data_IF_204991790175
#
_entry.id   IF_204991790175
#
_cell.length_a   1.000
_cell.length_b   1.000
_cell.length_c   1.000
_cell.angle_alpha   90.00
_cell.angle_beta   90.00
_cell.angle_gamma   90.00
#
_symmetry.space_group_name_H-M   'P 1'
#
loop_
_entity.id
_entity.type
_entity.pdbx_description
1 polymer ?
#
# COMPACT_ATOMS: atom_id res chain seq x y z
N UNK A 1 23.21 2.69 -10.23
CA UNK A 1 22.46 2.18 -10.97
C UNK A 1 22.08 0.79 -10.48
N UNK A 2 21.85 0.08 -9.95
CA UNK A 2 21.72 -1.06 -9.14
C UNK A 2 20.81 -1.82 -10.38
N UNK A 3 21.31 -2.97 -11.70
CA UNK A 3 19.71 -3.30 -12.54
C UNK A 3 19.92 -4.13 -11.34
N UNK A 4 18.23 -4.21 -10.87
CA UNK A 4 17.39 -5.46 -11.00
C UNK A 4 17.43 -6.75 -11.40
N UNK A 5 18.42 -7.62 -11.36
CA UNK A 5 18.48 -8.59 -12.28
C UNK A 5 17.03 -9.32 -12.61
N UNK A 6 16.50 -9.65 -13.82
CA UNK A 6 15.35 -10.59 -14.34
C UNK A 6 15.30 -11.76 -13.28
N UNK A 7 16.13 -12.28 -12.69
CA UNK A 7 15.73 -13.63 -12.06
C UNK A 7 15.05 -12.93 -10.53
N UNK A 8 15.56 -12.00 -10.22
CA UNK A 8 14.88 -11.10 -8.56
C UNK A 8 13.28 -10.86 -9.14
N UNK A 9 13.05 -10.62 -9.70
CA UNK A 9 11.79 -10.12 -10.27
C UNK A 9 11.10 -11.29 -10.54
N UNK A 10 11.47 -12.40 -11.50
CA UNK A 10 10.68 -13.72 -11.68
C UNK A 10 10.46 -14.40 -10.26
N UNK A 11 11.50 -14.31 -8.88
CA UNK A 11 11.59 -15.20 -7.62
C UNK A 11 10.48 -14.50 -7.25
N UNK A 12 10.35 -12.67 -6.58
CA UNK A 12 9.25 -12.13 -6.40
C UNK A 12 7.83 -12.82 -6.58
N UNK A 13 7.42 -13.18 -7.97
CA UNK A 13 6.15 -13.53 -8.37
C UNK A 13 5.79 -14.60 -7.95
N UNK A 14 6.72 -15.61 -6.83
CA UNK A 14 6.17 -16.89 -6.51
C UNK A 14 6.74 -16.68 -4.70
N UNK A 15 7.18 -15.98 -4.28
CA UNK A 15 8.22 -16.39 -3.58
C UNK A 15 6.90 -15.66 -2.04
N UNK A 16 6.75 -16.40 -1.04
CA UNK A 16 5.95 -15.86 -0.21
C UNK A 16 6.85 -15.40 1.13
N UNK A 17 6.34 -14.43 1.21
CA UNK A 17 7.12 -14.05 3.02
C UNK A 17 6.32 -13.89 4.16
N UNK A 18 6.62 -14.22 5.48
CA UNK A 18 6.14 -14.48 6.72
C UNK A 18 5.04 -13.19 6.71
N UNK A 19 5.80 -12.10 7.29
CA UNK A 19 5.29 -10.45 7.33
C UNK A 19 5.85 -10.01 6.33
N UNK A 20 4.57 -9.51 5.49
CA UNK A 20 4.43 -7.83 4.67
C UNK A 20 4.25 -6.71 5.23
N UNK A 21 4.36 -5.72 4.75
CA UNK A 21 4.07 -4.19 4.93
C UNK A 21 3.16 -3.82 3.55
N UNK A 22 2.41 -3.26 3.86
CA UNK A 22 1.97 -1.98 2.59
C UNK A 22 1.19 -0.86 3.37
N UNK A 23 0.71 0.44 3.12
CA UNK A 23 0.64 1.40 3.48
C UNK A 23 -0.31 2.40 2.13
N UNK A 24 -1.04 3.03 3.19
CA UNK A 24 -1.52 4.15 1.77
C UNK A 24 -2.83 5.26 3.04
N UNK A 25 -3.15 5.96 2.51
CA UNK A 25 -4.24 6.93 2.93
C UNK A 25 -5.95 6.23 3.02
N UNK A 26 -6.01 5.31 2.54
CA UNK A 26 -6.97 4.45 2.09
C UNK A 26 -8.27 5.38 2.48
N UNK A 27 -8.32 6.71 1.76
CA UNK A 27 -9.52 7.61 1.73
C UNK A 27 -10.43 6.85 0.76
N UNK A 28 -10.89 6.43 0.30
CA UNK A 28 -11.35 5.39 -0.36
C UNK A 28 -11.53 4.54 -1.02
N UNK A 29 -11.15 3.34 -0.97
CA UNK A 29 -11.65 1.47 -1.24
C UNK A 29 -11.52 1.48 -2.37
N UNK A 30 -10.81 1.85 -3.52
CA UNK A 30 -10.71 1.93 -4.85
C UNK A 30 -10.12 0.80 -5.75
N UNK A 31 -10.40 0.13 -6.67
CA UNK A 31 -9.34 -0.76 -7.53
C UNK A 31 -7.81 -0.87 -7.44
N UNK A 32 -7.22 0.33 -7.40
CA UNK A 32 -5.91 0.50 -7.16
C UNK A 32 -5.78 0.05 -5.61
N UNK A 33 -6.59 0.07 -4.60
CA UNK A 33 -6.02 -0.28 -3.39
C UNK A 33 -6.35 -1.84 -3.34
N UNK A 34 -7.42 -1.83 -4.00
CA UNK A 34 -7.98 -3.51 -4.08
C UNK A 34 -6.78 -4.42 -4.57
N UNK A 35 -6.13 -3.95 -5.46
CA UNK A 35 -4.95 -4.84 -6.57
C UNK A 35 -3.67 -4.66 -4.92
N UNK A 36 -3.48 -3.83 -4.65
CA UNK A 36 -1.90 -3.30 -3.77
C UNK A 36 -2.53 -4.44 -2.53
N UNK A 37 -3.74 -4.15 -2.50
CA UNK A 37 -4.50 -5.50 -0.71
C UNK A 37 -4.01 -6.86 -1.39
N UNK A 38 -4.62 -7.15 -2.47
CA UNK A 38 -4.68 -8.36 -3.36
C UNK A 38 -3.11 -8.81 -2.97
N UNK A 39 -2.44 -8.43 -3.78
CA UNK A 39 -1.27 -8.69 -3.93
C UNK A 39 -0.40 -8.80 -2.83
N UNK A 40 -0.99 -7.82 -1.72
CA UNK A 40 0.41 -8.32 -0.08
C UNK A 40 -0.40 -9.55 -0.04
N UNK A 41 -1.70 -9.90 0.26
CA UNK A 41 -2.52 -10.97 0.82
C UNK A 41 -1.48 -12.63 -0.44
N UNK A 42 -1.63 -12.39 -1.57
CA UNK A 42 -0.92 -13.51 -2.50
C UNK A 42 0.52 -13.59 -1.81
N UNK A 43 1.35 -12.49 -1.54
CA UNK A 43 2.85 -12.62 -1.08
C UNK A 43 2.99 -13.04 0.18
N UNK A 44 2.44 -12.53 1.32
CA UNK A 44 2.64 -12.13 2.95
C UNK A 44 1.56 -13.59 3.21
N UNK A 45 2.17 -14.08 4.27
CA UNK A 45 1.28 -15.19 5.31
C UNK A 45 0.42 -14.08 6.37
N UNK A 46 1.19 -13.27 6.89
CA UNK A 46 0.82 -12.24 7.44
C UNK A 46 0.74 -10.35 6.83
N UNK A 47 0.02 -9.64 7.08
CA UNK A 47 -0.11 -8.18 6.32
C UNK A 47 -0.39 -7.30 6.94
N UNK A 48 0.26 -6.47 7.62
CA UNK A 48 0.60 -5.42 8.16
C UNK A 48 0.03 -4.15 7.10
N UNK A 49 -0.83 -3.35 7.87
CA UNK A 49 -1.73 -2.32 6.83
C UNK A 49 -1.59 -1.23 7.18
N UNK A 50 -0.72 -0.50 6.77
CA UNK A 50 -0.70 0.64 7.35
C UNK A 50 -1.52 1.96 6.73
N UNK A 51 -2.22 2.55 7.86
CA UNK A 51 -3.16 3.60 7.40
C UNK A 51 -2.56 4.88 7.55
N UNK A 52 -2.28 5.99 6.97
CA UNK A 52 -1.83 7.26 7.53
C UNK A 52 -2.56 8.10 8.77
N UNK A 53 -1.97 8.89 9.45
CA UNK A 53 -2.95 9.63 10.68
C UNK A 53 -3.24 10.20 10.01
N UNK A 54 -4.25 11.06 10.66
CA UNK A 54 -4.99 12.49 10.15
C UNK A 54 -3.89 13.27 10.04
N UNK A 55 -2.96 13.28 11.01
CA UNK A 55 -1.60 14.26 10.94
C UNK A 55 -0.59 14.27 9.89
N UNK A 56 -0.42 12.91 9.25
CA UNK A 56 0.24 12.67 8.19
C UNK A 56 -0.36 12.64 6.71
N UNK A 57 -1.71 12.36 6.76
CA UNK A 57 -2.28 12.79 6.22
C UNK A 57 -2.26 14.28 5.54
N UNK A 58 -2.72 15.39 5.84
CA UNK A 58 -2.09 16.92 5.89
C UNK A 58 -0.66 17.25 5.47
N UNK A 59 -0.34 16.44 6.21
CA UNK A 59 1.44 16.84 5.85
C UNK A 59 2.00 16.18 4.56
N UNK A 60 0.86 15.01 3.64
CA UNK A 60 0.81 14.93 2.25
C UNK A 60 0.14 15.52 1.35
N UNK A 61 -0.56 16.66 1.91
CA UNK A 61 -1.02 17.38 1.03
C UNK A 61 -2.67 16.87 0.99
N UNK A 62 -2.87 15.81 1.59
CA UNK A 62 -4.35 15.57 1.21
C UNK A 62 -5.38 16.44 2.75
N UNK A 63 -5.33 17.26 2.65
CA UNK A 63 -6.39 17.90 3.10
C UNK A 63 -7.70 17.60 3.47
N UNK A 64 -8.22 17.19 2.61
CA UNK A 64 -9.69 16.60 2.08
C UNK A 64 -10.24 15.45 2.38
N UNK A 65 -9.31 14.55 2.97
CA UNK A 65 -8.98 12.92 3.28
C UNK A 65 -9.97 13.23 4.47
N UNK A 66 -10.88 11.89 4.91
CA UNK A 66 -11.99 11.89 5.57
C UNK A 66 -10.69 11.35 6.54
N UNK A 67 -11.47 11.46 8.12
CA UNK A 67 -10.76 11.14 9.62
C UNK A 67 -10.41 9.57 9.55
N UNK A 68 -9.40 9.20 10.25
CA UNK A 68 -8.46 8.21 10.48
C UNK A 68 -9.86 6.81 10.31
N UNK A 69 -10.57 7.24 11.58
CA UNK A 69 -11.49 6.27 11.96
C UNK A 69 -12.52 5.74 10.98
N UNK A 70 -13.26 6.88 10.16
CA UNK A 70 -13.51 6.40 8.86
C UNK A 70 -13.35 5.63 7.89
N UNK A 71 -11.78 6.23 7.32
CA UNK A 71 -10.66 5.62 6.60
C UNK A 71 -10.88 3.67 6.95
N UNK A 72 -10.18 3.86 8.24
CA UNK A 72 -9.96 2.00 9.05
C UNK A 72 -11.03 1.37 9.45
N UNK A 73 -12.38 2.06 9.60
CA UNK A 73 -14.04 1.20 9.30
C UNK A 73 -14.18 0.78 8.30
N UNK A 74 -13.95 1.84 7.16
CA UNK A 74 -14.80 1.33 5.44
C UNK A 74 -13.41 0.13 5.34
N UNK A 75 -12.01 0.64 4.90
CA UNK A 75 -10.91 -0.76 5.58
C UNK A 75 -11.16 -2.07 5.76
N UNK A 76 -11.17 -1.97 7.19
CA UNK A 76 -11.50 -2.80 7.50
C UNK A 76 -12.85 -4.02 7.26
N UNK A 77 -13.71 -3.20 6.89
CA UNK A 77 -15.01 -4.06 6.18
C UNK A 77 -14.40 -4.88 5.09
N UNK A 78 -14.35 -4.28 3.94
CA UNK A 78 -13.17 -4.47 3.03
C UNK A 78 -12.96 -5.58 3.44
N UNK A 79 -11.54 -5.58 4.21
CA UNK A 79 -10.57 -6.85 4.46
C UNK A 79 -11.43 -8.05 4.81
N UNK A 80 -12.63 -7.48 6.27
CA UNK A 80 -13.67 -8.75 6.70
C UNK A 80 -13.97 -9.54 5.43
N UNK A 81 -14.67 -9.02 4.58
CA UNK A 81 -15.37 -9.65 3.36
C UNK A 81 -14.41 -9.98 2.53
N UNK A 82 -13.22 -9.66 1.96
CA UNK A 82 -12.69 -10.41 1.10
C UNK A 82 -11.25 -11.16 1.40
N UNK A 83 -11.14 -10.86 2.72
CA UNK A 83 -9.93 -11.91 2.99
C UNK A 83 -10.32 -12.29 4.54
N UNK A 84 -11.39 -13.56 4.44
CA UNK A 84 -11.91 -13.69 5.51
C UNK A 84 -10.85 -15.13 5.80
N UNK A 85 -10.14 -15.63 6.82
CA UNK A 85 -9.53 -16.72 7.90
C UNK A 85 -8.06 -16.02 7.16
N UNK A 86 -7.81 -14.79 6.53
CA UNK A 86 -6.17 -14.36 6.71
C UNK A 86 -5.87 -13.66 7.18
N UNK A 87 -4.49 -13.76 7.92
CA UNK A 87 -3.69 -12.81 9.16
C UNK A 87 -3.13 -11.53 8.72
N UNK A 88 -4.17 -10.39 9.24
CA UNK A 88 -3.13 -8.72 9.00
C UNK A 88 -4.06 -8.52 9.94
N UNK A 89 -3.05 -6.86 10.35
CA UNK A 89 -3.27 -5.85 11.25
C UNK A 89 -3.14 -4.49 10.53
N UNK A 90 -3.61 -3.81 11.53
CA UNK A 90 -4.20 -2.66 10.76
C UNK A 90 -3.49 -1.34 11.77
N UNK A 91 -2.22 -1.03 11.43
CA UNK A 91 -1.19 0.37 11.93
C UNK A 91 -1.46 1.69 11.32
N UNK A 92 -1.71 2.53 12.82
CA UNK A 92 -1.89 3.90 12.61
C UNK A 92 -0.43 4.40 11.86
N UNK A 93 -0.14 5.37 11.12
CA UNK A 93 1.50 5.50 10.36
C UNK A 93 1.39 7.05 10.78
N UNK A 94 1.78 7.49 11.85
CA UNK A 94 2.58 8.53 12.27
C UNK A 94 3.74 9.22 11.59
N UNK A 95 4.23 8.42 10.52
CA UNK A 95 5.14 9.04 9.73
C UNK A 95 4.91 7.75 8.40
N UNK A 96 5.89 7.98 7.11
CA UNK A 96 5.86 7.42 6.00
C UNK A 96 6.25 5.83 5.78
N UNK A 97 6.86 5.76 7.49
CA UNK A 97 7.77 4.18 7.60
C UNK A 97 7.18 3.17 8.01
N UNK A 98 6.71 3.63 9.69
CA UNK A 98 6.09 3.22 10.49
C UNK A 98 6.52 1.53 11.06
N UNK A 99 5.71 0.28 10.63
CA UNK A 99 6.27 -0.75 10.96
C UNK A 99 7.19 -1.29 9.92
N UNK A 100 7.46 -1.01 8.85
CA UNK A 100 8.04 -1.18 7.79
C UNK A 100 9.92 -0.32 8.45
N UNK A 101 9.86 0.16 9.04
CA UNK A 101 11.16 0.36 9.45
C UNK A 101 11.61 0.02 11.16
N UNK A 102 10.17 -0.10 11.38
CA UNK A 102 10.42 -0.30 13.20
C UNK A 102 10.62 -1.80 13.56
N UNK A 103 10.16 -2.85 12.86
CA UNK A 103 9.65 -4.22 13.33
C UNK A 103 10.71 -4.78 12.47
N UNK A 104 11.80 -5.62 12.56
CA UNK A 104 12.84 -6.73 12.25
C UNK A 104 11.76 -7.69 11.64
N UNK A 105 10.80 -7.82 12.18
CA UNK A 105 10.06 -9.61 11.29
C UNK A 105 9.63 -8.93 9.92
N UNK A 106 9.27 -7.93 9.10
CA UNK A 106 8.95 -7.52 8.33
C UNK A 106 9.68 -7.51 7.32
N UNK A 107 9.62 -8.67 6.53
CA UNK A 107 10.58 -8.72 5.16
C UNK A 107 10.19 -8.58 3.72
N UNK A 108 9.30 -8.10 3.31
CA UNK A 108 8.91 -7.36 1.97
C UNK A 108 7.73 -6.05 2.49
N UNK A 109 8.09 -4.92 1.58
CA UNK A 109 7.10 -3.96 1.38
C UNK A 109 6.19 -4.30 -0.04
N UNK A 110 4.93 -4.67 -0.05
CA UNK A 110 3.95 -4.04 -1.05
C UNK A 110 3.85 -2.92 -1.08
N UNK A 111 4.18 -2.27 -2.56
CA UNK A 111 4.06 -0.90 -3.00
C UNK A 111 3.57 -0.72 -4.55
N UNK A 112 2.69 0.29 -4.68
CA UNK A 112 3.23 1.27 -6.18
C UNK A 112 4.28 1.77 -6.68
N UNK A 113 4.82 1.88 -7.97
CA UNK A 113 5.52 2.78 -8.83
C UNK A 113 5.77 3.87 -7.71
N UNK A 114 4.77 4.12 -7.13
CA UNK A 114 4.90 5.68 -6.92
C UNK A 114 5.75 5.85 -5.33
N UNK A 115 5.73 4.77 -4.60
CA UNK A 115 6.19 4.70 -3.60
C UNK A 115 7.45 3.76 -3.43
N UNK A 116 7.79 3.20 -4.35
CA UNK A 116 9.03 3.13 -4.95
C UNK A 116 10.44 3.27 -4.15
N UNK A 117 10.54 4.75 -4.32
CA UNK A 117 11.74 5.56 -3.65
C UNK A 117 11.23 5.30 -2.40
N UNK A 118 10.29 5.59 -1.24
CA UNK A 118 9.92 5.70 0.22
C UNK A 118 10.78 3.70 0.45
N UNK A 119 10.67 2.92 -0.56
CA UNK A 119 10.95 1.40 0.25
C UNK A 119 12.57 1.63 0.15
N UNK A 120 13.24 1.82 -1.02
CA UNK A 120 14.34 2.43 -0.63
C UNK A 120 15.36 3.05 0.49
N UNK A 121 14.48 3.95 1.12
CA UNK A 121 14.57 4.92 2.00
C UNK A 121 14.60 4.10 3.33
N UNK A 122 13.20 3.47 3.24
CA UNK A 122 12.88 2.55 4.61
C UNK A 122 14.12 1.58 5.19
N UNK A 123 14.44 1.28 3.63
CA UNK A 123 15.35 -0.26 3.82
C UNK A 123 16.89 0.60 4.37
N UNK A 124 17.40 1.95 3.73
CA UNK A 124 18.67 2.77 4.70
C UNK A 124 18.38 2.63 6.19
N UNK A 125 17.05 3.20 6.72
CA UNK A 125 16.92 3.31 7.70
C UNK A 125 16.98 2.24 8.48
N UNK A 126 16.28 0.99 8.13
CA UNK A 126 16.84 -0.16 8.58
C UNK A 126 17.71 -0.95 8.52
N UNK A 127 18.68 -0.70 7.59
CA UNK A 127 20.18 -0.75 7.68
C UNK A 127 21.06 -0.06 8.98
N UNK A 128 20.38 1.06 9.39
CA UNK A 128 21.10 1.75 10.36
C UNK A 128 20.74 1.63 11.61
N UNK A 129 19.38 0.68 12.08
CA UNK A 129 19.08 -0.04 13.00
C UNK A 129 19.27 -1.22 13.04
N UNK A 130 20.21 -2.21 12.05
CA UNK A 130 20.51 -3.35 12.27
C UNK A 130 19.33 -4.34 12.04
N UNK A 131 18.36 -4.02 11.29
CA UNK A 131 17.76 -4.68 11.00
C UNK A 131 17.71 -5.39 9.05
N UNK A 132 17.18 -6.13 9.03
CA UNK A 132 17.16 -7.32 7.79
C UNK A 132 16.23 -6.27 6.89
N UNK A 133 17.28 -5.97 5.67
CA UNK A 133 16.53 -5.14 4.34
C UNK A 133 15.53 -5.94 4.10
N UNK A 134 14.77 -4.81 3.43
CA UNK A 134 13.40 -4.91 2.62
C UNK A 134 13.25 -5.76 1.48
N UNK A 135 12.21 -6.70 0.82
CA UNK A 135 11.94 -6.75 -0.44
C UNK A 135 11.55 -5.80 -0.99
N UNK A 136 11.14 -5.28 -2.16
CA UNK A 136 10.17 -4.57 -2.53
C UNK A 136 9.22 -5.26 -3.49
N UNK A 137 8.03 -5.50 -3.20
CA UNK A 137 6.90 -6.26 -4.20
C UNK A 137 6.13 -4.97 -4.79
N UNK A 138 6.46 -4.94 -6.48
CA UNK A 138 5.99 -3.59 -6.92
C UNK A 138 4.42 -4.36 -7.55
N UNK A 139 3.24 -3.20 -7.53
CA UNK A 139 2.44 -3.19 -7.63
C UNK A 139 2.07 -2.41 -9.21
N UNK A 140 1.62 -3.15 -10.13
CA UNK A 140 1.54 -1.87 -11.20
C UNK A 140 0.43 -0.98 -10.93
N UNK A 141 0.43 0.11 -11.43
CA UNK A 141 -0.89 0.73 -11.38
C UNK A 141 -1.76 0.12 -12.48
N UNK A 142 -3.52 0.78 -11.42
CA UNK A 142 -4.96 0.56 -12.06
C UNK A 142 -5.12 1.47 -12.60
N UNK A 143 -5.48 1.14 -14.19
CA UNK A 143 -5.58 2.67 -14.82
C UNK A 143 -7.23 2.57 -14.96
N UNK A 144 -7.64 3.86 -15.38
CA UNK A 144 -9.18 4.15 -15.16
C UNK A 144 -8.96 3.92 -17.24
N UNK A 145 -10.39 4.28 -17.24
CA UNK A 145 -10.83 3.93 -19.22
C UNK A 145 -10.06 4.73 -19.66
N UNK A 146 -9.63 5.47 -19.32
CA UNK A 146 -8.75 6.69 -20.03
C UNK A 146 -7.41 6.69 -20.09
N UNK A 147 -6.65 5.31 -19.33
CA UNK A 147 -5.37 5.34 -19.35
C UNK A 147 -5.07 5.45 -18.31
N UNK A 148 -5.44 6.66 -17.68
CA UNK A 148 -4.54 7.40 -16.38
C UNK A 148 -4.69 6.84 -15.13
N UNK A 149 -3.85 6.59 -14.26
CA UNK A 149 -4.17 6.26 -12.83
C UNK A 149 -5.47 6.17 -12.25
N UNK A 150 -5.79 5.29 -11.65
CA UNK A 150 -7.17 5.52 -10.57
C UNK A 150 -6.59 5.70 -9.02
N UNK A 151 -6.79 7.07 -8.76
CA UNK A 151 -6.75 7.60 -7.43
C UNK A 151 -8.38 8.34 -6.94
N UNK A 152 -8.16 8.65 -5.79
CA UNK A 152 -8.98 8.89 -4.69
C UNK A 152 -9.15 10.80 -5.11
N UNK A 153 -8.28 11.21 -5.60
CA UNK A 153 -8.43 12.73 -6.26
C UNK A 153 -9.38 12.86 -7.31
N UNK A 154 -9.65 11.60 -8.07
CA UNK A 154 -10.30 11.53 -9.56
C UNK A 154 -11.54 11.40 -8.94
N UNK A 155 -11.76 10.31 -8.07
CA UNK A 155 -13.13 9.99 -7.88
C UNK A 155 -14.00 10.99 -6.90
N UNK A 156 -13.44 11.80 -6.08
CA UNK A 156 -13.91 12.74 -5.35
C UNK A 156 -14.57 14.60 -6.21
N UNK A 157 -13.70 14.53 -7.22
CA UNK A 157 -13.59 15.17 -8.40
C UNK A 157 -14.72 15.19 -9.32
N UNK A 158 -15.25 13.51 -9.24
CA UNK A 158 -16.45 13.27 -9.86
C UNK A 158 -15.70 12.66 -11.30
N UNK A 159 -14.47 12.72 -11.71
CA UNK A 159 -14.13 12.26 -13.06
C UNK A 159 -14.15 10.70 -13.10
N UNK A 160 -14.02 9.87 -12.67
CA UNK A 160 -14.14 8.31 -12.17
C UNK A 160 -14.72 7.74 -11.11
N UNK A 161 -15.46 6.83 -11.38
CA UNK A 161 -16.10 6.09 -10.27
C UNK A 161 -14.63 5.12 -9.31
N UNK A 162 -15.23 4.40 -8.60
CA UNK A 162 -14.07 3.62 -8.00
C UNK A 162 -13.42 2.32 -8.49
N UNK A 163 -14.32 2.07 -9.70
CA UNK A 163 -13.59 1.01 -10.65
C UNK A 163 -13.04 1.41 -12.06
N UNK A 164 -12.87 2.89 -12.01
CA UNK A 164 -12.56 3.54 -12.66
C UNK A 164 -13.00 4.10 -13.81
N UNK A 165 -14.43 4.19 -14.06
CA UNK A 165 -15.10 4.71 -14.82
C UNK A 165 -15.18 5.77 -15.08
N UNK A 166 -14.88 6.25 -16.02
CA UNK A 166 -15.60 7.58 -16.54
C UNK A 166 -17.01 7.91 -16.26
N UNK A 167 -17.25 9.55 -15.25
CA UNK A 167 -18.35 9.63 -15.26
C UNK A 167 -18.88 10.71 -16.19
N UNK A 168 -19.83 10.23 -16.96
CA UNK A 168 -20.44 11.36 -17.92
C UNK A 168 -20.66 12.51 -17.29
N UNK A 169 -20.55 13.89 -17.78
CA UNK A 169 -20.87 15.05 -17.13
C UNK A 169 -22.65 15.11 -17.62
#
# INVERSE_FOLDING_TARGET
MKVLCLRSILMALTRRYRVVATGGTFDLVHKGHRALLKRSFEVGDHVIIGITSDGLARRMGKNRARKYFDRERELHTYLTREFQGRSYEIAELQDFFGPAVTRSDVEAVVASEETLERVEEASRQRHERGNPDLCAVLVKYVLAEDGRPISTRRITSGEIDKEGRLRRA
#
